data_IF_735149296695
#
_entry.id   IF_735149296695
#
_cell.length_a   1.000
_cell.length_b   1.000
_cell.length_c   1.000
_cell.angle_alpha   90.00
_cell.angle_beta   90.00
_cell.angle_gamma   90.00
#
_symmetry.space_group_name_H-M   'P 1'
#
loop_
_entity.id
_entity.type
_entity.pdbx_description
1 polymer ?
#
# COMPACT_ATOMS: atom_id res chain seq x y z
N UNK A 1 1.27 -33.88 8.44
CA UNK A 1 0.21 -33.35 7.30
C UNK A 1 -1.17 -33.57 6.68
N UNK A 2 -1.46 -35.07 6.72
CA UNK A 2 -2.45 -35.38 6.26
C UNK A 2 -3.31 -35.03 7.10
N UNK A 3 -3.24 -34.55 8.57
CA UNK A 3 -4.51 -33.91 9.42
C UNK A 3 -4.55 -32.61 8.50
N UNK A 4 -4.08 -31.60 8.51
CA UNK A 4 -3.75 -30.32 8.12
C UNK A 4 -4.89 -30.34 6.46
N UNK A 5 -4.00 -30.93 5.77
CA UNK A 5 -5.16 -31.63 4.33
C UNK A 5 -6.09 -32.07 4.19
N UNK A 6 -6.99 -32.70 5.23
CA UNK A 6 -7.87 -33.30 5.44
C UNK A 6 -8.69 -31.58 5.91
N UNK A 7 -8.26 -30.60 7.24
CA UNK A 7 -8.83 -29.86 8.09
C UNK A 7 -9.36 -28.57 6.63
N UNK A 8 -8.49 -28.84 5.38
CA UNK A 8 -7.86 -27.87 4.52
C UNK A 8 -9.33 -27.95 3.47
N UNK A 9 -9.05 -28.97 3.31
CA UNK A 9 -10.29 -29.48 2.00
C UNK A 9 -11.74 -29.51 3.01
N UNK A 10 -11.75 -29.53 3.92
CA UNK A 10 -13.16 -29.81 4.45
C UNK A 10 -13.60 -28.32 4.46
N UNK A 11 -12.76 -27.35 5.11
CA UNK A 11 -13.20 -26.12 5.18
C UNK A 11 -13.24 -25.33 3.91
N UNK A 12 -12.73 -25.26 3.12
CA UNK A 12 -12.91 -25.21 1.79
C UNK A 12 -13.89 -25.52 0.67
N UNK A 13 -14.09 -26.68 0.90
CA UNK A 13 -15.27 -27.11 0.00
C UNK A 13 -16.44 -26.53 0.85
N UNK A 14 -16.59 -26.21 2.10
CA UNK A 14 -17.73 -25.69 3.27
C UNK A 14 -18.06 -24.32 2.50
N UNK A 15 -17.10 -23.72 2.16
CA UNK A 15 -17.02 -22.20 1.33
C UNK A 15 -18.31 -22.67 0.21
N UNK A 16 -17.83 -23.52 -0.34
CA UNK A 16 -18.61 -23.94 -2.35
C UNK A 16 -19.87 -24.40 -2.04
N UNK A 17 -19.99 -25.41 -0.61
CA UNK A 17 -21.19 -26.15 -0.59
C UNK A 17 -22.23 -25.05 -0.47
N UNK A 18 -22.92 -23.89 -0.11
CA UNK A 18 -23.29 -23.12 -0.38
C UNK A 18 -22.92 -21.84 -1.23
N UNK A 19 -24.31 -21.42 -1.49
CA UNK A 19 -24.28 -19.93 -2.63
C UNK A 19 -23.46 -18.85 -2.23
N UNK A 20 -23.21 -19.10 -0.90
CA UNK A 20 -22.50 -18.06 -0.49
C UNK A 20 -21.09 -17.65 -0.51
N UNK A 21 -20.63 -18.32 -1.50
CA UNK A 21 -19.32 -18.15 -2.21
C UNK A 21 -19.43 -17.66 -3.02
N UNK A 22 -20.55 -17.78 -4.28
CA UNK A 22 -20.57 -17.52 -5.56
C UNK A 22 -21.49 -16.16 -4.92
N UNK A 23 -22.28 -15.59 -4.25
CA UNK A 23 -22.72 -14.35 -3.77
C UNK A 23 -21.43 -13.67 -3.69
N UNK A 24 -20.38 -14.06 -2.68
CA UNK A 24 -19.73 -13.12 -2.55
C UNK A 24 -18.42 -12.91 -3.35
N UNK A 25 -18.43 -13.38 -4.48
CA UNK A 25 -17.00 -13.34 -5.74
C UNK A 25 -18.10 -12.64 -6.12
N UNK A 26 -19.16 -12.08 -6.75
CA UNK A 26 -19.79 -11.82 -7.48
C UNK A 26 -19.95 -10.26 -6.72
N UNK A 27 -20.60 -10.15 -5.70
CA UNK A 27 -20.36 -8.63 -4.87
C UNK A 27 -19.03 -8.25 -5.12
N UNK A 28 -17.48 -8.73 -4.31
CA UNK A 28 -16.47 -8.73 -4.26
C UNK A 28 -16.43 -7.80 -5.59
N UNK A 29 -16.33 -8.61 -7.30
CA UNK A 29 -16.09 -8.23 -8.53
C UNK A 29 -17.09 -6.69 -8.63
N UNK A 30 -18.18 -6.64 -8.30
CA UNK A 30 -18.79 -5.37 -8.47
C UNK A 30 -18.82 -4.53 -7.81
N UNK A 31 -18.09 -4.55 -6.30
CA UNK A 31 -17.92 -3.30 -5.78
C UNK A 31 -16.71 -2.52 -6.22
N UNK A 32 -15.38 -3.47 -6.77
CA UNK A 32 -14.41 -3.18 -6.76
C UNK A 32 -14.49 -2.78 -8.20
N UNK A 33 -14.75 -2.90 -9.03
CA UNK A 33 -15.03 -2.89 -10.15
C UNK A 33 -16.22 -1.58 -10.42
N UNK A 34 -17.13 -1.15 -9.70
CA UNK A 34 -18.13 0.00 -9.82
C UNK A 34 -17.16 0.65 -9.45
N UNK A 35 -16.66 0.83 -7.85
CA UNK A 35 -15.80 1.71 -7.59
C UNK A 35 -14.54 2.19 -8.87
N UNK A 36 -13.60 1.64 -9.09
CA UNK A 36 -12.49 1.66 -9.86
C UNK A 36 -13.29 2.29 -11.38
N UNK A 37 -14.23 1.56 -12.19
CA UNK A 37 -14.62 2.54 -13.43
C UNK A 37 -14.75 3.90 -13.30
N UNK A 38 -15.12 4.43 -12.08
CA UNK A 38 -15.72 5.71 -11.83
C UNK A 38 -14.45 6.57 -12.08
N UNK A 39 -12.98 5.99 -11.21
CA UNK A 39 -11.76 6.69 -11.16
C UNK A 39 -11.17 6.77 -12.35
N UNK A 40 -11.16 5.52 -13.12
CA UNK A 40 -10.74 5.18 -14.53
C UNK A 40 -11.05 5.59 -15.51
N UNK A 41 -12.44 6.14 -15.91
CA UNK A 41 -12.66 6.94 -16.99
C UNK A 41 -12.66 8.72 -16.41
N UNK A 42 -12.78 9.06 -15.70
CA UNK A 42 -11.80 10.78 -14.87
C UNK A 42 -10.40 10.69 -15.19
N UNK A 43 -9.41 9.61 -14.70
CA UNK A 43 -8.02 9.52 -14.72
C UNK A 43 -7.54 9.90 -16.77
N UNK A 44 -8.30 8.89 -17.19
CA UNK A 44 -8.07 9.24 -18.36
C UNK A 44 -6.54 8.70 -19.18
N UNK A 45 -5.79 7.48 -18.26
CA UNK A 45 -4.49 6.95 -18.22
C UNK A 45 -5.28 5.36 -18.01
N UNK A 46 -4.64 4.58 -18.93
CA UNK A 46 -4.54 2.68 -18.25
C UNK A 46 -3.52 2.40 -17.43
N UNK A 47 -4.22 3.06 -16.33
CA UNK A 47 -3.28 2.62 -14.85
C UNK A 47 -4.46 1.43 -14.01
N UNK A 48 -3.36 0.98 -13.45
CA UNK A 48 -4.24 0.23 -12.12
C UNK A 48 -4.29 0.73 -10.86
N UNK A 49 -3.14 1.39 -10.62
CA UNK A 49 -2.78 2.13 -9.58
C UNK A 49 -4.14 2.79 -8.62
N UNK A 50 -5.31 3.47 -9.59
CA UNK A 50 -6.78 3.75 -9.27
C UNK A 50 -7.28 2.53 -8.30
N UNK A 51 -6.45 1.59 -9.05
CA UNK A 51 -7.96 -0.04 -8.89
C UNK A 51 -7.30 -0.56 -7.08
N UNK A 52 -6.03 -0.55 -7.41
CA UNK A 52 -4.66 -0.82 -6.25
C UNK A 52 -5.42 -0.16 -5.12
N UNK A 53 -5.30 1.41 -4.96
CA UNK A 53 -5.20 2.19 -4.30
C UNK A 53 -7.01 1.90 -3.33
N UNK A 54 -7.56 1.61 -4.04
CA UNK A 54 -8.98 1.52 -3.43
C UNK A 54 -9.45 -0.13 -2.79
N UNK A 55 -8.47 -0.62 -2.79
CA UNK A 55 -8.48 -2.12 -2.86
C UNK A 55 -8.43 -2.55 -1.18
N UNK A 56 -7.61 -2.02 0.03
CA UNK A 56 -7.06 -2.32 1.04
C UNK A 56 -8.71 -1.41 1.59
N UNK A 57 -9.22 -0.40 1.40
CA UNK A 57 -10.57 -0.22 1.27
C UNK A 57 -12.10 -0.83 1.43
N UNK A 58 -12.12 -1.82 0.39
CA UNK A 58 -12.67 -2.79 0.24
C UNK A 58 -12.14 -3.60 1.43
N UNK A 59 -11.39 -4.41 1.47
CA UNK A 59 -10.28 -5.64 2.04
C UNK A 59 -10.83 -5.45 3.50
N UNK A 60 -11.44 -4.42 3.83
CA UNK A 60 -11.41 -4.24 5.59
C UNK A 60 -12.90 -4.54 5.47
N UNK A 61 -13.65 -4.29 5.08
CA UNK A 61 -15.30 -5.01 5.16
C UNK A 61 -14.83 -6.50 4.41
N UNK A 62 -14.64 -6.73 3.26
CA UNK A 62 -14.77 -8.26 2.94
C UNK A 62 -14.09 -9.02 3.45
N UNK A 63 -12.81 -9.29 3.84
CA UNK A 63 -12.14 -10.17 4.72
C UNK A 63 -12.24 -10.76 6.18
N UNK A 64 -12.64 -9.43 6.74
CA UNK A 64 -13.63 -10.13 7.85
C UNK A 64 -14.87 -11.10 7.89
N UNK A 65 -15.21 -10.66 6.76
CA UNK A 65 -16.57 -11.53 6.28
C UNK A 65 -16.53 -12.97 6.14
N UNK A 66 -15.59 -13.15 5.53
CA UNK A 66 -15.19 -14.24 5.21
C UNK A 66 -14.41 -15.08 6.84
N UNK A 67 -14.04 -14.80 7.22
CA UNK A 67 -13.26 -14.85 8.79
C UNK A 67 -14.55 -14.91 9.53
N UNK A 68 -15.83 -14.07 9.76
CA UNK A 68 -16.65 -14.17 11.02
C UNK A 68 -17.11 -15.60 11.52
N UNK A 69 -17.54 -16.46 10.13
CA UNK A 69 -17.66 -17.95 10.91
C UNK A 69 -16.53 -18.59 11.08
N UNK A 70 -15.74 -18.99 10.32
CA UNK A 70 -14.29 -19.64 10.83
C UNK A 70 -14.27 -20.17 12.29
N UNK A 71 -14.45 -19.36 13.41
CA UNK A 71 -14.63 -20.28 14.88
C UNK A 71 -15.52 -19.56 15.66
N UNK A 72 -16.27 -18.48 15.23
CA UNK A 72 -17.69 -17.69 16.15
C UNK A 72 -18.99 -19.07 15.90
N UNK A 73 -18.80 -19.80 14.94
CA UNK A 73 -19.80 -21.15 14.02
C UNK A 73 -19.36 -21.90 14.88
N UNK A 74 -18.59 -22.58 14.93
CA UNK A 74 -17.40 -23.69 15.96
C UNK A 74 -18.17 -23.46 16.98
N UNK A 75 -18.15 -22.31 17.74
CA UNK A 75 -18.77 -21.87 19.52
C UNK A 75 -19.63 -21.93 19.42
N UNK A 76 -21.05 -21.30 18.58
CA UNK A 76 -22.32 -21.39 18.71
C UNK A 76 -22.46 -22.63 18.57
N UNK A 77 -22.61 -23.15 17.60
CA UNK A 77 -22.67 -24.66 17.61
C UNK A 77 -22.17 -25.62 18.33
N UNK A 78 -21.39 -25.23 19.51
CA UNK A 78 -21.03 -26.24 20.17
C UNK A 78 -19.67 -27.82 19.83
N UNK A 79 -19.58 -27.56 18.53
CA UNK A 79 -18.65 -28.27 17.91
C UNK A 79 -17.51 -28.15 18.35
N UNK A 80 -16.67 -26.90 19.06
CA UNK A 80 -15.57 -26.68 19.47
C UNK A 80 -14.82 -27.49 20.47
N UNK A 81 -16.22 -27.95 21.40
CA UNK A 81 -15.70 -29.01 21.95
C UNK A 81 -15.27 -30.39 21.32
N UNK A 82 -15.96 -31.20 20.31
CA UNK A 82 -15.48 -32.14 19.03
C UNK A 82 -14.33 -31.60 18.93
N UNK A 83 -13.95 -30.49 18.06
CA UNK A 83 -12.84 -30.36 17.72
C UNK A 83 -11.47 -30.37 18.61
N UNK A 84 -11.70 -29.79 19.86
CA UNK A 84 -10.72 -30.03 21.03
C UNK A 84 -10.26 -31.77 21.44
N UNK A 85 -11.43 -32.45 21.22
CA UNK A 85 -11.32 -33.83 21.60
C UNK A 85 -10.22 -34.46 20.65
N UNK A 86 -10.28 -34.18 19.47
CA UNK A 86 -9.57 -34.46 18.40
C UNK A 86 -8.26 -34.54 18.80
N UNK A 87 -7.25 -35.51 18.42
CA UNK A 87 -5.69 -35.89 18.67
C UNK A 87 -4.82 -34.59 17.62
N UNK A 88 -5.95 -33.72 17.03
CA UNK A 88 -5.10 -32.37 16.22
C UNK A 88 -4.17 -31.92 17.05
N UNK A 89 -2.84 -31.24 16.47
CA UNK A 89 -2.53 -30.03 16.99
C UNK A 89 -3.10 -28.59 16.85
N UNK A 90 -3.17 -27.75 17.78
CA UNK A 90 -3.93 -26.48 17.59
C UNK A 90 -3.34 -25.72 16.38
N UNK A 91 -1.85 -25.63 16.33
CA UNK A 91 -1.50 -24.63 15.14
C UNK A 91 -1.64 -25.70 13.92
N UNK A 92 -2.31 -26.66 13.20
CA UNK A 92 -2.39 -27.44 12.00
C UNK A 92 -4.06 -26.84 12.15
N UNK A 93 -4.75 -26.74 12.92
CA UNK A 93 -6.27 -26.85 12.94
C UNK A 93 -6.48 -25.19 12.28
N UNK A 94 -5.74 -23.94 13.24
CA UNK A 94 -5.46 -22.83 12.99
C UNK A 94 -4.81 -22.82 11.55
N UNK A 95 -3.84 -23.31 11.09
CA UNK A 95 -2.99 -23.52 9.42
C UNK A 95 -4.22 -23.95 8.42
N UNK A 96 -4.91 -24.90 8.83
CA UNK A 96 -5.58 -25.08 8.12
C UNK A 96 -7.10 -24.68 7.53
N UNK A 97 -7.86 -24.05 8.66
CA UNK A 97 -9.00 -22.30 8.12
C UNK A 97 -7.85 -21.49 7.82
N UNK A 98 -6.96 -21.21 7.88
CA UNK A 98 -6.37 -19.80 7.43
C UNK A 98 -5.86 -20.15 5.80
N UNK A 99 -5.44 -21.29 5.82
CA UNK A 99 -4.69 -21.70 4.24
C UNK A 99 -6.46 -21.88 3.61
N UNK A 100 -7.43 -22.48 3.98
CA UNK A 100 -8.71 -22.50 3.39
C UNK A 100 -9.64 -21.06 2.81
N UNK A 101 -9.37 -19.77 4.04
CA UNK A 101 -9.98 -18.65 3.89
C UNK A 101 -9.30 -18.14 2.60
N UNK A 102 -8.04 -18.18 3.14
CA UNK A 102 -6.61 -17.47 1.99
C UNK A 102 -6.82 -18.02 0.81
N UNK A 103 -7.24 -19.40 0.22
CA UNK A 103 -7.33 -19.53 -1.20
C UNK A 103 -8.86 -19.45 -1.67
N UNK A 104 -9.35 -18.71 -0.85
CA UNK A 104 -10.76 -18.39 -0.89
C UNK A 104 -10.49 -17.17 -1.62
N UNK A 105 -10.15 -16.02 -0.66
CA UNK A 105 -9.68 -15.18 -1.15
C UNK A 105 -9.03 -14.79 -2.30
N UNK A 106 -7.61 -15.70 -2.61
CA UNK A 106 -7.53 -15.36 -3.90
C UNK A 106 -7.95 -15.82 -4.93
N UNK A 107 -9.18 -17.20 -4.95
CA UNK A 107 -9.92 -16.99 -6.25
C UNK A 107 -10.54 -15.65 -6.34
N UNK A 108 -11.28 -14.92 -4.81
CA UNK A 108 -12.03 -14.25 -5.34
C UNK A 108 -11.23 -12.72 -5.92
N UNK A 109 -9.78 -12.76 -5.78
CA UNK A 109 -8.88 -11.99 -5.94
C UNK A 109 -8.32 -11.51 -7.42
N UNK A 110 -8.38 -13.23 -7.82
CA UNK A 110 -8.01 -13.49 -9.29
C UNK A 110 -9.40 -13.43 -10.36
N UNK A 111 -10.30 -13.63 -9.51
CA UNK A 111 -11.66 -13.12 -10.95
C UNK A 111 -11.43 -11.57 -10.84
N UNK A 112 -10.78 -10.72 -10.12
CA UNK A 112 -10.56 -9.51 -10.52
C UNK A 112 -9.77 -9.43 -11.86
N UNK A 113 -8.99 -10.53 -12.53
CA UNK A 113 -7.94 -10.26 -13.27
C UNK A 113 -8.72 -9.59 -14.69
N UNK A 114 -10.22 -9.80 -14.97
CA UNK A 114 -10.72 -9.38 -15.77
C UNK A 114 -10.42 -7.96 -15.71
N UNK A 115 -10.30 -7.14 -14.79
CA UNK A 115 -10.18 -5.51 -14.75
C UNK A 115 -8.97 -5.02 -15.93
N UNK A 116 -7.36 -5.68 -15.46
CA UNK A 116 -6.01 -5.61 -16.36
C UNK A 116 -6.48 -6.50 -17.39
N UNK A 117 -7.49 -7.42 -17.45
CA UNK A 117 -7.43 -7.80 -19.15
C UNK A 117 -8.26 -6.68 -19.83
N UNK A 118 -9.17 -6.23 -19.48
CA UNK A 118 -10.12 -4.68 -20.04
C UNK A 118 -9.01 -3.65 -20.50
N UNK A 119 -8.03 -3.09 -19.04
CA UNK A 119 -7.23 -2.07 -20.20
C UNK A 119 -5.95 -2.64 -20.70
N UNK A 120 -5.37 -3.61 -20.69
CA UNK A 120 -4.57 -3.91 -22.07
C UNK A 120 -5.26 -4.00 -23.07
N UNK A 121 -6.34 -3.87 -23.68
CA UNK A 121 -6.91 -4.02 -24.49
C UNK A 121 -6.97 -2.43 -25.15
N UNK A 122 -7.47 -1.71 -24.02
CA UNK A 122 -8.13 -0.46 -24.19
C UNK A 122 -6.72 0.53 -24.47
N UNK A 123 -5.59 0.29 -24.11
CA UNK A 123 -4.27 1.08 -23.83
C UNK A 123 -3.00 0.38 -23.91
N UNK A 124 -1.98 0.62 -23.13
CA UNK A 124 -0.49 0.04 -22.49
C UNK A 124 -0.66 0.09 -21.04
N UNK A 125 -1.20 -0.49 -20.64
CA UNK A 125 -0.61 -0.67 -18.87
C UNK A 125 0.47 -0.92 -18.50
N UNK A 126 1.22 -0.57 -18.02
CA UNK A 126 2.70 -1.34 -16.98
C UNK A 126 2.30 -1.93 -16.28
N UNK A 127 2.98 -3.10 -16.33
CA UNK A 127 2.77 -4.34 -15.96
C UNK A 127 3.05 -5.06 -14.44
N UNK A 128 4.13 -3.85 -14.20
CA UNK A 128 5.02 -3.80 -13.36
C UNK A 128 3.88 -3.61 -12.16
N UNK A 129 3.16 -2.50 -11.84
CA UNK A 129 2.10 -1.92 -10.81
C UNK A 129 1.08 -3.39 -10.88
N UNK A 130 0.89 -3.57 -12.23
CA UNK A 130 -0.66 -4.65 -12.27
C UNK A 130 0.64 -6.36 -11.13
N UNK A 131 1.56 -6.61 -11.57
CA UNK A 131 1.53 -7.64 -10.71
C UNK A 131 2.38 -7.71 -9.25
N UNK A 132 2.87 -6.48 -9.31
CA UNK A 132 3.03 -5.94 -7.56
C UNK A 132 1.84 -5.40 -6.78
N UNK A 133 0.74 -5.03 -7.18
CA UNK A 133 -0.14 -5.09 -7.02
C UNK A 133 -1.47 -5.98 -6.50
N UNK A 134 -0.98 -6.99 -7.36
CA UNK A 134 -1.84 -8.26 -7.14
C UNK A 134 -1.02 -8.91 -5.86
N UNK A 135 0.25 -9.21 -6.02
CA UNK A 135 1.30 -9.73 -4.59
C UNK A 135 1.00 -8.93 -3.45
N UNK A 136 1.03 -8.02 -3.61
CA UNK A 136 0.71 -6.94 -2.25
C UNK A 136 -0.98 -7.09 -1.68
N UNK A 137 -1.22 -7.21 -2.29
CA UNK A 137 -2.90 -7.40 -1.89
C UNK A 137 -2.97 -8.64 -1.61
N UNK A 138 -2.17 -10.04 -1.78
CA UNK A 138 -2.68 -11.10 -1.66
C UNK A 138 -1.94 -11.11 -0.05
N UNK A 139 -0.58 -10.44 0.19
CA UNK A 139 -0.29 -9.95 1.12
C UNK A 139 -1.21 -9.36 2.44
N UNK A 140 -1.53 -8.32 2.03
CA UNK A 140 -2.34 -7.76 2.65
C UNK A 140 -3.71 -8.31 3.04
N UNK A 141 -4.47 -9.43 1.93
CA UNK A 141 -5.38 -10.21 2.39
C UNK A 141 -4.35 -10.75 3.21
N UNK A 142 -3.70 -11.31 3.23
CA UNK A 142 -3.19 -12.73 4.21
C UNK A 142 -3.36 -12.36 5.59
N UNK A 143 -2.84 -10.80 5.71
CA UNK A 143 -2.65 -9.94 6.99
C UNK A 143 -4.33 -10.04 7.40
N UNK A 144 -5.14 -9.24 6.96
CA UNK A 144 -6.56 -9.14 7.61
C UNK A 144 -7.21 -10.40 7.75
N UNK A 145 -6.60 -11.12 7.03
CA UNK A 145 -7.42 -12.88 7.13
C UNK A 145 -6.57 -13.40 8.35
N UNK A 146 -5.75 -13.33 8.82
CA UNK A 146 -4.97 -13.57 9.94
C UNK A 146 -5.90 -12.88 11.32
N UNK A 147 -5.87 -11.73 11.32
CA UNK A 147 -6.57 -10.66 12.43
C UNK A 147 -7.94 -10.94 12.36
N UNK A 148 -8.66 -11.67 11.08
CA UNK A 148 -10.21 -11.89 11.47
C UNK A 148 -10.37 -12.97 12.29
N UNK A 149 -9.59 -13.86 11.50
CA UNK A 149 -9.32 -15.59 12.05
C UNK A 149 -9.19 -15.24 13.65
N UNK A 150 -8.23 -14.26 14.25
CA UNK A 150 -7.71 -14.24 15.83
C UNK A 150 -9.03 -13.65 16.35
N UNK A 151 -9.73 -12.74 16.05
CA UNK A 151 -10.99 -12.08 16.38
C UNK A 151 -12.08 -12.91 16.68
N UNK A 152 -12.64 -13.81 15.15
CA UNK A 152 -12.91 -14.96 15.46
C UNK A 152 -12.93 -15.78 16.30
N UNK A 153 -11.98 -15.93 16.57
CA UNK A 153 -11.59 -16.89 17.65
C UNK A 153 -12.00 -15.84 18.97
N UNK A 154 -12.24 -15.11 19.53
CA UNK A 154 -12.55 -14.29 20.83
C UNK A 154 -13.84 -14.16 20.90
N UNK A 155 -14.78 -14.45 19.98
CA UNK A 155 -16.29 -14.14 20.25
C UNK A 155 -17.30 -15.80 19.59
N UNK A 156 -18.06 -15.62 20.45
CA UNK A 156 -19.49 -16.81 19.64
C UNK A 156 -20.36 -15.92 18.69
N UNK A 157 -20.50 -14.85 18.68
CA UNK A 157 -21.57 -14.18 17.69
C UNK A 157 -20.46 -13.95 16.85
N UNK A 158 -21.02 -14.28 15.27
CA UNK A 158 -20.23 -13.93 14.09
C UNK A 158 -20.59 -12.14 13.37
N UNK A 159 -21.80 -11.96 14.08
CA UNK A 159 -21.50 -9.96 13.57
C UNK A 159 -20.72 -9.48 14.64
N UNK A 160 -20.64 -10.06 16.01
CA UNK A 160 -19.52 -9.32 16.86
C UNK A 160 -18.46 -9.44 16.31
N UNK A 161 -18.02 -10.29 15.84
CA UNK A 161 -16.89 -10.62 15.05
C UNK A 161 -16.15 -10.03 13.77
N UNK A 162 -17.63 -10.32 13.42
CA UNK A 162 -17.21 -9.08 11.81
C UNK A 162 -17.04 -7.54 12.31
N UNK A 163 -17.89 -7.05 13.10
CA UNK A 163 -17.77 -5.56 13.63
C UNK A 163 -16.51 -5.50 13.78
N UNK A 164 -15.93 -6.02 15.18
CA UNK A 164 -14.68 -5.95 15.70
C UNK A 164 -13.17 -6.28 14.75
N UNK A 165 -13.39 -7.05 14.18
CA UNK A 165 -12.38 -7.48 12.40
C UNK A 165 -12.19 -6.39 11.91
N UNK A 166 -13.62 -5.51 11.63
CA UNK A 166 -13.48 -5.03 10.37
C UNK A 166 -12.99 -3.18 10.86
N UNK A 167 -13.48 -3.04 12.00
CA UNK A 167 -12.60 -2.01 13.25
C UNK A 167 -11.26 -1.63 13.71
N UNK A 168 -10.59 -3.35 13.56
CA UNK A 168 -9.40 -3.63 13.93
C UNK A 168 -8.54 -3.31 12.32
N UNK A 169 -9.14 -4.00 11.45
CA UNK A 169 -8.39 -3.85 10.20
C UNK A 169 -8.12 -2.16 9.52
N UNK A 170 -9.66 -1.66 10.18
CA UNK A 170 -9.60 -0.16 9.28
C UNK A 170 -8.81 0.52 10.76
N UNK A 171 -8.54 -0.01 12.14
CA UNK A 171 -7.34 1.35 12.76
C UNK A 171 -5.80 0.97 11.86
N UNK A 172 -5.94 -0.71 11.99
CA UNK A 172 -4.23 -0.92 11.11
C UNK A 172 -4.25 -0.17 9.73
N UNK A 173 -5.52 0.18 9.04
CA UNK A 173 -5.09 0.86 7.62
C UNK A 173 -5.16 2.70 7.95
N UNK A 174 -5.92 3.14 9.09
CA UNK A 174 -5.67 4.31 9.52
C UNK A 174 -4.29 4.92 10.05
N UNK A 175 -3.66 3.57 11.01
CA UNK A 175 -2.28 4.17 11.19
C UNK A 175 -1.40 4.32 10.27
N UNK A 176 -1.57 4.01 9.08
CA UNK A 176 -0.97 4.16 7.78
C UNK A 176 -0.71 5.62 6.84
N UNK A 177 -1.48 5.98 7.43
CA UNK A 177 -2.25 7.62 6.64
C UNK A 177 -1.19 8.88 7.39
N UNK A 178 -1.14 9.64 6.62
CA UNK A 178 -0.30 11.21 6.90
C UNK A 178 -1.49 11.79 7.79
N UNK A 179 -3.22 11.75 7.62
CA UNK A 179 -3.90 12.29 8.51
C UNK A 179 -3.72 12.01 9.74
N UNK A 180 -3.30 10.54 10.65
CA UNK A 180 -3.21 10.46 11.75
C UNK A 180 -1.33 10.00 11.94
N UNK A 181 -0.31 10.10 11.32
CA UNK A 181 0.98 10.46 11.88
C UNK A 181 0.78 11.59 11.71
N UNK A 182 0.54 12.95 11.48
CA UNK A 182 0.33 14.25 11.78
C UNK A 182 -0.30 14.80 12.86
N UNK A 183 -1.80 14.16 12.98
CA UNK A 183 -2.12 14.24 14.45
C UNK A 183 -1.12 14.09 15.73
N UNK A 184 -0.94 12.27 15.53
CA UNK A 184 -0.12 11.91 17.02
C UNK A 184 1.21 12.67 17.00
N UNK A 185 1.94 12.70 15.79
CA UNK A 185 2.93 13.95 15.64
C UNK A 185 2.89 15.31 16.90
N UNK A 186 1.97 16.09 16.34
CA UNK A 186 1.60 17.33 16.95
C UNK A 186 1.37 17.21 18.74
N UNK A 187 0.65 15.54 18.97
CA UNK A 187 1.01 15.88 20.60
C UNK A 187 1.97 14.89 20.57
N UNK A 188 2.89 14.55 20.49
CA UNK A 188 4.44 13.97 20.74
C UNK A 188 5.69 13.97 19.17
N UNK A 189 6.46 14.71 18.88
CA UNK A 189 6.88 14.89 17.91
C UNK A 189 7.86 13.11 17.58
N UNK A 190 7.67 12.68 16.50
CA UNK A 190 8.36 11.55 15.84
C UNK A 190 7.28 9.90 16.33
N UNK A 191 6.30 10.60 16.97
CA UNK A 191 5.51 9.02 17.19
C UNK A 191 4.66 8.51 16.61
N UNK A 192 3.42 9.80 14.95
CA UNK A 192 3.05 9.65 14.35
C UNK A 192 4.06 8.77 13.65
N UNK A 193 4.99 9.03 13.04
CA UNK A 193 5.59 8.51 11.88
C UNK A 193 6.15 7.74 12.03
N UNK A 194 6.46 7.59 13.45
CA UNK A 194 7.16 5.56 14.16
C UNK A 194 5.57 4.59 13.77
N UNK A 195 4.80 5.35 14.01
CA UNK A 195 3.84 4.40 14.01
C UNK A 195 3.57 3.81 12.40
N UNK A 196 3.32 5.28 12.04
CA UNK A 196 3.06 5.56 10.28
C UNK A 196 4.13 4.21 9.55
N UNK A 197 5.65 4.28 9.93
CA UNK A 197 6.45 3.13 9.30
C UNK A 197 6.50 1.87 10.33
N UNK A 198 6.14 1.89 11.11
CA UNK A 198 6.65 0.57 12.33
C UNK A 198 4.91 -0.64 11.79
N UNK A 199 3.65 0.21 11.99
CA UNK A 199 2.64 -0.10 12.03
C UNK A 199 1.73 -0.13 10.86
N UNK A 200 2.13 1.12 9.68
CA UNK A 200 1.16 1.08 8.89
C UNK A 200 1.25 0.21 7.68
N UNK A 201 -0.34 0.25 7.80
CA UNK A 201 -0.57 -0.97 6.22
C UNK A 201 -0.59 -0.02 4.92
N UNK A 202 -0.96 0.83 4.84
CA UNK A 202 -1.13 2.42 3.54
C UNK A 202 -0.19 2.75 3.59
N UNK A 203 1.23 2.70 4.40
CA UNK A 203 2.06 3.38 3.30
C UNK A 203 3.30 1.92 2.47
N UNK A 204 3.20 0.60 3.56
CA UNK A 204 3.90 -0.39 3.03
C UNK A 204 3.05 -1.44 1.29
N UNK A 205 1.82 -1.06 1.80
CA UNK A 205 1.07 -1.52 0.80
C UNK A 205 1.22 -0.11 -0.21
N UNK A 206 1.26 1.14 -0.32
CA UNK A 206 1.34 2.20 -1.81
C UNK A 206 3.32 1.84 -2.30
N UNK A 207 4.19 1.57 -1.40
CA UNK A 207 5.06 1.23 -2.34
C UNK A 207 4.77 0.09 -2.95
N UNK A 208 4.31 -0.89 -2.91
CA UNK A 208 4.25 -2.75 -3.59
C UNK A 208 3.19 -1.83 -4.60
N UNK A 209 1.59 -1.14 -4.56
CA UNK A 209 0.98 -0.87 -5.83
C UNK A 209 1.96 -0.09 -6.60
N UNK A 210 3.19 1.31 -6.67
CA UNK A 210 4.20 1.30 -7.37
C UNK A 210 4.55 0.55 -8.39
N UNK A 211 4.41 -0.66 -8.26
CA UNK A 211 5.82 -1.41 -9.01
C UNK A 211 6.95 -1.72 -8.36
N UNK A 212 6.96 -1.12 -7.00
CA UNK A 212 8.42 -1.34 -6.41
C UNK A 212 8.11 -2.15 -4.80
N UNK A 213 8.62 -3.15 -5.10
CA UNK A 213 8.84 -4.17 -4.42
C UNK A 213 10.41 -4.25 -3.39
N UNK A 214 9.43 -3.68 -2.01
CA UNK A 214 10.78 -3.48 -0.99
C UNK A 214 10.70 -5.17 -0.21
N UNK A 215 11.52 -5.50 0.33
CA UNK A 215 11.68 -6.82 0.96
C UNK A 215 11.01 -6.46 2.45
N UNK A 216 10.95 -5.35 3.16
CA UNK A 216 10.52 -4.71 4.31
C UNK A 216 9.23 -4.72 4.10
N UNK A 217 8.61 -4.06 2.97
CA UNK A 217 6.75 -4.59 2.81
C UNK A 217 6.56 -5.86 3.20
N UNK A 218 6.61 -7.05 2.46
CA UNK A 218 6.64 -8.52 2.31
C UNK A 218 6.74 -8.79 3.91
N UNK A 219 8.18 -8.35 4.66
CA UNK A 219 8.58 -8.80 5.76
C UNK A 219 7.35 -8.26 6.53
N UNK A 220 6.84 -7.32 6.92
CA UNK A 220 6.11 -6.63 7.45
C UNK A 220 4.69 -7.65 7.13
N UNK A 221 4.16 -7.54 6.38
CA UNK A 221 2.86 -8.16 6.04
C UNK A 221 3.02 -9.87 6.24
N UNK A 222 3.97 -10.57 6.45
CA UNK A 222 4.37 -11.88 6.56
C UNK A 222 4.59 -11.99 8.56
N UNK A 223 5.01 -10.89 8.69
CA UNK A 223 5.53 -11.11 10.17
C UNK A 223 4.08 -10.97 10.93
N UNK A 224 3.69 -10.08 10.67
CA UNK A 224 2.39 -9.87 11.50
C UNK A 224 1.47 -10.81 11.01
N UNK A 225 1.13 -11.42 9.66
CA UNK A 225 -0.09 -12.57 9.77
C UNK A 225 0.42 -14.00 10.69
N UNK A 226 1.99 -14.25 10.99
CA UNK A 226 2.31 -14.94 11.63
C UNK A 226 1.92 -14.58 13.19
N UNK A 227 2.22 -13.71 13.51
CA UNK A 227 1.77 -12.90 14.88
C UNK A 227 0.56 -13.38 14.73
N UNK A 228 -0.02 -13.10 14.46
CA UNK A 228 -1.90 -13.38 14.62
C UNK A 228 -2.47 -14.52 14.16
N UNK A 229 -1.84 -15.67 13.34
CA UNK A 229 -2.25 -16.87 13.47
C UNK A 229 -1.24 -17.49 15.01
N UNK A 230 -0.28 -17.46 14.81
CA UNK A 230 -0.04 -17.91 16.90
C UNK A 230 -0.76 -17.03 17.77
N UNK A 231 -1.25 -16.13 17.64
CA UNK A 231 -2.16 -15.51 18.97
C UNK A 231 -3.39 -16.55 18.76
N UNK A 232 -3.71 -16.65 17.41
CA UNK A 232 -5.17 -17.38 17.35
C UNK A 232 -4.56 -18.80 17.70
N UNK A 233 -3.42 -19.70 17.66
CA UNK A 233 -2.97 -20.89 18.38
C UNK A 233 -2.90 -20.90 19.85
N UNK A 234 -2.60 -19.71 20.08
CA UNK A 234 -1.87 -19.19 22.34
C UNK A 234 -3.73 -19.49 22.66
N UNK A 235 -4.72 -18.35 22.07
CA UNK A 235 -6.41 -18.32 22.29
C UNK A 235 -7.22 -19.88 22.56
N UNK A 236 -6.44 -20.94 21.64
CA UNK A 236 -7.12 -22.27 21.32
C UNK A 236 -6.93 -23.05 22.74
N UNK A 237 -5.48 -22.82 22.96
CA UNK A 237 -4.59 -23.65 24.08
C UNK A 237 -4.83 -22.84 25.41
N UNK A 238 -5.25 -21.58 25.19
CA UNK A 238 -5.32 -21.14 26.74
C UNK A 238 -6.52 -21.00 27.29
N UNK A 239 -7.13 -21.64 26.16
CA UNK A 239 -8.81 -22.47 26.88
C UNK A 239 -8.63 -23.41 27.32
N UNK A 240 -7.73 -24.41 27.74
CA UNK A 240 -7.63 -25.45 28.30
C UNK A 240 -7.24 -25.57 29.50
N UNK A 241 -6.47 -24.17 29.95
CA UNK A 241 -6.13 -24.01 31.64
C UNK A 241 -6.83 -22.87 31.90
N UNK A 242 -8.32 -23.14 32.85
CA UNK A 242 -8.84 -22.58 33.67
C UNK A 242 -8.06 -21.23 34.06
N UNK A 243 -7.35 -20.67 33.73
CA UNK A 243 -6.40 -19.77 34.80
C UNK A 243 -5.89 -18.40 33.98
N UNK A 244 -6.17 -17.09 34.54
CA UNK A 244 -5.68 -16.26 34.07
C UNK A 244 -5.76 -14.83 32.79
N UNK A 245 -6.98 -14.32 32.90
CA UNK A 245 -7.39 -13.16 32.17
C UNK A 245 -6.05 -12.44 31.89
N UNK A 246 -4.98 -12.20 33.52
CA UNK A 246 -4.09 -11.14 32.94
C UNK A 246 -2.31 -11.80 32.25
N UNK A 247 -2.71 -12.81 32.16
CA UNK A 247 -1.54 -13.68 31.44
C UNK A 247 -1.72 -13.68 30.36
N UNK A 248 -3.18 -13.66 30.08
CA UNK A 248 -3.70 -13.91 28.17
C UNK A 248 -3.52 -12.28 27.77
N UNK A 249 -3.93 -11.18 28.16
CA UNK A 249 -3.57 -10.00 27.85
C UNK A 249 -1.95 -9.68 27.66
N UNK A 250 -1.34 -9.89 28.70
CA UNK A 250 -0.18 -9.58 28.68
C UNK A 250 0.72 -10.62 27.46
N UNK A 251 0.23 -11.73 27.10
CA UNK A 251 1.49 -12.55 25.80
C UNK A 251 0.58 -11.84 24.40
N UNK A 252 -1.20 -11.41 24.59
CA UNK A 252 -0.92 -10.30 23.20
C UNK A 252 -0.22 -9.36 23.61
N UNK A 253 -0.13 -8.32 24.10
CA UNK A 253 0.27 -7.21 24.13
C UNK A 253 1.47 -7.88 23.57
N UNK A 254 2.77 -8.73 24.93
CA UNK A 254 3.93 -8.93 24.45
C UNK A 254 4.64 -9.16 22.86
N UNK A 255 3.52 -10.14 22.12
CA UNK A 255 3.73 -10.54 21.25
C UNK A 255 2.99 -9.60 20.32
N UNK A 256 2.48 -8.61 19.94
CA UNK A 256 2.43 -7.81 19.27
C UNK A 256 3.32 -6.73 19.42
N UNK A 257 3.99 -5.95 21.06
CA UNK A 257 5.25 -5.14 20.97
C UNK A 257 6.55 -5.74 20.05
N UNK A 258 6.58 -7.35 20.44
CA UNK A 258 7.39 -7.83 19.68
C UNK A 258 7.20 -7.72 17.56
N UNK A 259 6.11 -7.85 17.24
CA UNK A 259 6.18 -7.84 15.82
C UNK A 259 6.36 -6.29 15.83
N UNK A 260 5.88 -4.91 16.52
CA UNK A 260 6.15 -4.15 16.30
C UNK A 260 7.60 -3.74 16.18
N UNK A 261 8.22 -3.80 17.27
CA UNK A 261 9.69 -4.27 17.41
C UNK A 261 10.86 -4.48 16.29
N UNK A 262 9.94 -5.94 15.92
CA UNK A 262 10.66 -6.56 14.79
C UNK A 262 10.62 -5.64 13.26
N UNK A 263 9.63 -5.14 13.02
CA UNK A 263 8.89 -4.05 12.15
C UNK A 263 9.65 -2.76 12.40
N UNK A 264 10.08 -2.24 13.61
CA UNK A 264 11.01 -0.95 13.60
C UNK A 264 12.57 -1.17 13.12
N UNK A 265 12.89 -2.50 13.60
CA UNK A 265 14.40 -2.70 12.84
C UNK A 265 14.33 -3.52 12.15
N UNK A 266 13.94 -4.03 11.04
CA UNK A 266 13.67 -3.93 10.12
C UNK A 266 13.53 -2.75 9.08
N UNK A 267 12.81 -1.80 9.42
CA UNK A 267 12.66 -0.68 8.74
C UNK A 267 13.92 0.09 8.70
N UNK A 268 14.37 -0.28 9.60
CA UNK A 268 16.08 0.55 9.62
C UNK A 268 17.21 0.16 8.78
N UNK A 269 16.60 -1.11 8.51
CA UNK A 269 17.98 -2.16 7.35
C UNK A 269 17.63 -1.50 6.08
N UNK A 270 18.55 -1.47 5.81
CA UNK A 270 18.68 -1.18 4.11
C UNK A 270 18.58 -2.89 3.48
N UNK A 271 17.52 -2.85 3.48
CA UNK A 271 17.39 -4.35 3.18
C UNK A 271 16.68 -3.96 0.71
N UNK A 272 17.07 -5.50 0.38
CA UNK A 272 17.01 -5.12 -1.18
C UNK A 272 15.71 -4.51 -1.66
N UNK A 273 15.79 -3.63 -2.52
CA UNK A 273 14.56 -3.02 -3.17
C UNK A 273 14.82 -3.73 -4.81
N UNK A 274 13.45 -4.12 -5.29
CA UNK A 274 12.91 -4.56 -6.16
C UNK A 274 12.17 -3.77 -6.81
N UNK A 275 12.67 -2.53 -8.37
CA UNK A 275 11.80 -2.50 -9.08
C UNK A 275 11.06 -3.21 -10.40
N UNK A 276 10.12 -3.59 -10.56
CA UNK A 276 9.20 -4.03 -11.55
C UNK A 276 8.67 -3.45 -12.66
N UNK A 277 8.18 -1.83 -12.87
CA UNK A 277 7.64 -1.04 -13.85
C UNK A 277 8.61 -0.93 -14.61
N UNK A 278 8.23 -0.88 -15.83
CA UNK A 278 7.89 -0.59 -17.12
C UNK A 278 8.74 0.12 -17.34
N UNK A 279 10.52 0.53 -17.62
CA UNK A 279 11.54 1.03 -17.56
C UNK A 279 12.44 1.12 -16.69
N UNK A 280 11.70 1.14 -15.16
CA UNK A 280 12.77 0.93 -14.09
C UNK A 280 12.85 2.25 -13.51
N UNK A 281 11.28 3.17 -13.33
CA UNK A 281 11.39 4.44 -13.48
C UNK A 281 11.59 5.04 -12.24
N UNK A 282 11.77 3.89 -11.12
CA UNK A 282 11.80 4.09 -9.25
C UNK A 282 13.28 3.19 -9.06
N UNK A 283 14.09 2.92 -10.06
CA UNK A 283 15.49 2.56 -9.74
C UNK A 283 16.37 3.45 -10.36
N UNK A 284 17.08 3.99 -9.77
CA UNK A 284 18.36 5.00 -10.22
C UNK A 284 19.46 4.02 -10.96
N UNK A 285 19.18 4.77 -12.57
CA UNK A 285 20.02 3.84 -13.25
C UNK A 285 21.80 4.27 -12.54
N UNK A 286 22.51 3.21 -13.31
CA UNK A 286 24.38 3.25 -12.70
C UNK A 286 24.75 3.95 -13.30
N UNK A 287 24.36 4.52 -14.68
CA UNK A 287 24.72 6.16 -15.46
C UNK A 287 24.49 7.21 -14.21
N UNK A 288 23.38 7.32 -13.61
CA UNK A 288 22.60 8.16 -13.00
C UNK A 288 23.33 8.16 -11.38
N UNK A 289 23.61 7.31 -11.08
CA UNK A 289 24.88 6.73 -9.90
C UNK A 289 26.18 7.44 -9.74
N UNK A 290 26.74 6.91 -11.29
CA UNK A 290 28.16 7.84 -11.37
C UNK A 290 28.21 8.72 -11.90
N UNK A 291 27.02 9.72 -12.24
CA UNK A 291 27.03 11.04 -12.55
C UNK A 291 26.97 11.50 -11.08
N UNK A 292 25.78 11.27 -10.25
CA UNK A 292 25.70 11.68 -8.36
C UNK A 292 27.02 11.80 -7.74
N UNK A 293 27.00 10.61 -7.67
CA UNK A 293 28.92 9.63 -6.79
C UNK A 293 29.96 11.03 -7.40
N UNK A 294 30.00 11.83 -8.34
CA UNK A 294 31.15 12.44 -9.06
C UNK A 294 30.25 13.69 -8.35
N UNK A 295 29.69 14.38 -7.69
CA UNK A 295 29.40 15.50 -7.52
C UNK A 295 29.73 15.91 -6.46
N UNK A 296 31.27 15.79 -6.26
CA UNK A 296 31.68 15.66 -4.58
C UNK A 296 32.26 17.31 -4.59
N UNK A 297 32.55 17.82 -5.84
CA UNK A 297 33.52 19.18 -5.58
C UNK A 297 32.29 20.42 -5.77
N UNK A 298 30.92 20.22 -5.57
CA UNK A 298 29.86 21.41 -5.32
C UNK A 298 28.49 21.22 -5.25
N UNK A 299 27.61 21.38 -4.73
CA UNK A 299 25.84 21.10 -4.30
C UNK A 299 25.50 21.65 -5.27
N UNK A 300 24.43 20.61 -5.94
CA UNK A 300 23.19 20.66 -6.58
C UNK A 300 22.16 21.10 -5.74
N UNK A 301 21.38 21.94 -6.78
CA UNK A 301 19.93 22.57 -5.70
C UNK A 301 19.19 22.44 -6.98
N UNK A 302 18.30 21.45 -6.48
CA UNK A 302 16.87 21.45 -7.73
C UNK A 302 15.69 21.70 -7.10
N UNK A 303 15.15 22.68 -7.42
CA UNK A 303 13.58 23.15 -7.11
C UNK A 303 12.96 23.05 -7.77
N UNK A 304 11.84 22.34 -7.23
CA UNK A 304 10.30 22.18 -7.92
C UNK A 304 8.98 23.13 -7.22
N UNK A 305 9.08 23.15 -9.03
CA UNK A 305 7.84 24.63 -8.67
C UNK A 305 6.64 23.97 -9.78
N UNK A 306 5.62 23.24 -8.52
CA UNK A 306 4.39 22.58 -8.58
C UNK A 306 3.25 23.27 -8.12
N UNK A 307 2.15 23.22 -9.04
CA UNK A 307 0.84 23.94 -8.35
C UNK A 307 0.25 22.79 -7.24
N UNK A 308 -0.26 23.51 -6.41
CA UNK A 308 -1.20 22.65 -5.11
C UNK A 308 -2.04 21.35 -5.70
N UNK A 309 -1.84 20.55 -4.91
CA UNK A 309 -2.62 19.22 -5.79
C UNK A 309 -4.23 19.22 -6.02
N UNK A 310 -4.94 20.62 -5.10
CA UNK A 310 -6.60 20.79 -4.78
C UNK A 310 -6.68 21.88 -6.38
N UNK A 311 -5.41 22.24 -7.21
CA UNK A 311 -5.84 23.65 -8.14
C UNK A 311 -4.92 22.29 -9.23
N UNK A 312 -4.62 21.43 -9.30
CA UNK A 312 -4.18 20.68 -10.28
C UNK A 312 -5.74 20.11 -10.71
N UNK A 313 -5.25 19.57 -12.32
CA UNK A 313 -6.49 18.27 -12.91
C UNK A 313 -6.16 17.23 -12.00
N UNK A 314 -7.37 16.07 -12.18
CA UNK A 314 -7.47 14.63 -11.53
C UNK A 314 -6.06 13.97 -11.97
N UNK A 315 -5.87 14.29 -13.25
CA UNK A 315 -4.72 13.46 -14.15
C UNK A 315 -3.40 13.29 -13.58
N UNK A 316 -3.49 14.90 -12.85
CA UNK A 316 -2.10 15.20 -12.62
C UNK A 316 -1.84 15.86 -11.05
N UNK A 317 -2.82 15.20 -10.04
CA UNK A 317 -2.83 15.16 -8.80
C UNK A 317 -1.86 14.35 -8.27
N UNK A 318 -1.74 13.55 -8.86
CA UNK A 318 0.18 12.74 -8.22
C UNK A 318 1.49 13.12 -8.99
N UNK A 319 1.27 13.84 -9.67
CA UNK A 319 2.47 14.39 -10.23
C UNK A 319 3.73 15.19 -9.18
N UNK A 320 3.32 15.99 -8.12
CA UNK A 320 4.06 16.09 -7.13
C UNK A 320 4.79 15.03 -6.24
N UNK A 321 3.70 14.39 -6.21
CA UNK A 321 4.52 13.07 -5.05
C UNK A 321 5.11 11.84 -6.19
N UNK A 322 5.10 11.85 -7.40
CA UNK A 322 5.79 10.74 -7.99
C UNK A 322 7.10 11.77 -8.53
N UNK A 323 7.44 13.02 -8.79
CA UNK A 323 8.09 13.79 -8.60
C UNK A 323 9.20 13.66 -7.36
N UNK A 324 8.35 14.17 -6.28
CA UNK A 324 9.03 14.24 -5.18
C UNK A 324 9.85 13.13 -4.76
N UNK A 325 9.35 11.99 -4.85
CA UNK A 325 9.88 10.59 -4.90
C UNK A 325 11.40 10.07 -5.32
N UNK A 326 10.81 10.32 -6.81
CA UNK A 326 12.46 10.36 -7.38
C UNK A 326 13.51 10.94 -6.99
N UNK A 327 12.77 12.48 -6.65
CA UNK A 327 14.20 13.45 -5.91
C UNK A 327 14.75 12.93 -5.07
N UNK A 328 14.24 12.51 -4.13
CA UNK A 328 14.37 11.81 -2.61
C UNK A 328 15.25 10.63 -2.82
N UNK A 329 15.30 10.45 -4.29
CA UNK A 329 16.26 8.60 -4.59
C UNK A 329 17.66 9.39 -4.76
N UNK A 330 17.54 10.56 -5.38
CA UNK A 330 19.11 11.01 -6.09
C UNK A 330 19.28 11.71 -4.98
N UNK A 331 18.94 12.25 -3.50
CA UNK A 331 19.30 12.63 -2.60
C UNK A 331 19.75 11.75 -1.71
N UNK A 332 19.49 10.83 -1.67
CA UNK A 332 19.25 9.55 -0.68
C UNK A 332 21.02 9.09 -1.34
N UNK A 333 21.50 8.98 -2.81
CA UNK A 333 22.51 8.73 -3.48
C UNK A 333 23.55 9.43 -3.27
N UNK A 334 23.72 10.79 -2.75
CA UNK A 334 24.55 11.72 -3.00
C UNK A 334 24.33 12.70 -2.11
N UNK A 335 24.62 12.86 -0.75
CA UNK A 335 24.48 14.02 0.05
C UNK A 335 24.49 15.38 -0.61
N UNK A 336 25.12 15.97 -1.53
CA UNK A 336 25.37 16.99 -2.36
C UNK A 336 24.41 17.42 -3.09
N UNK A 337 23.20 16.60 -3.45
CA UNK A 337 22.10 16.78 -4.12
C UNK A 337 21.06 17.37 -3.48
N UNK A 338 20.28 18.42 -3.17
CA UNK A 338 19.39 19.28 -2.11
C UNK A 338 18.26 19.23 -3.28
N UNK A 339 17.08 18.34 -2.68
CA UNK A 339 15.73 18.41 -3.38
C UNK A 339 14.87 19.36 -2.38
N UNK A 340 14.05 20.93 -3.13
CA UNK A 340 13.41 21.36 -2.26
C UNK A 340 11.99 21.73 -3.21
N UNK A 341 10.52 21.61 -2.85
CA UNK A 341 9.50 21.74 -3.37
C UNK A 341 9.19 23.30 -3.33
N UNK A 342 8.30 23.94 -4.11
CA UNK A 342 7.61 25.18 -3.91
C UNK A 342 6.53 25.20 -4.76
N UNK A 343 5.83 26.15 -4.21
CA UNK A 343 4.30 27.08 -4.57
C UNK A 343 4.65 27.92 -4.75
N UNK A 344 4.48 27.80 -6.82
CA UNK A 344 5.07 29.16 -7.16
C UNK A 344 4.41 30.56 -6.96
N UNK A 345 2.84 30.08 -7.18
CA UNK A 345 1.85 31.08 -6.54
C UNK A 345 2.42 32.18 -5.05
N UNK A 346 2.78 31.51 -4.24
CA UNK A 346 3.44 32.21 -2.99
C UNK A 346 4.64 32.81 -3.12
N UNK A 347 6.10 32.49 -4.26
CA UNK A 347 6.93 32.92 -3.92
C UNK A 347 7.58 33.77 -4.87
N UNK A 348 6.91 34.20 -6.02
CA UNK A 348 6.91 35.51 -6.75
C UNK A 348 5.81 36.35 -7.58
N UNK A 349 6.05 37.27 -8.40
CA UNK A 349 4.89 37.81 -9.69
C UNK A 349 5.31 36.60 -10.39
N UNK A 350 3.96 36.64 -11.36
CA UNK A 350 4.21 35.52 -12.52
C UNK A 350 4.92 35.78 -14.06
N UNK A 351 5.63 37.47 -13.63
CA UNK A 351 6.21 38.24 -14.27
C UNK A 351 8.19 37.51 -14.27
N UNK A 352 8.56 37.56 -12.94
CA UNK A 352 9.37 37.23 -11.92
C UNK A 352 9.47 35.70 -12.51
N UNK A 353 8.45 34.85 -12.28
CA UNK A 353 8.52 33.30 -12.49
C UNK A 353 9.18 32.98 -13.93
N UNK A 354 8.17 33.53 -15.38
CA UNK A 354 8.66 33.88 -16.52
C UNK A 354 9.67 33.90 -16.83
N UNK A 355 10.70 35.11 -16.04
CA UNK A 355 11.80 35.64 -16.55
C UNK A 355 12.81 34.32 -16.06
N UNK A 356 12.70 33.87 -15.19
CA UNK A 356 13.16 32.39 -14.38
C UNK A 356 12.61 31.30 -15.41
N UNK A 357 11.91 31.49 -16.64
CA UNK A 357 11.78 30.10 -17.30
C UNK A 357 10.46 29.09 -16.72
N UNK A 358 10.01 29.65 -15.41
CA UNK A 358 8.63 28.80 -14.77
C UNK A 358 7.45 29.47 -15.65
N UNK A 359 7.36 28.59 -16.67
CA UNK A 359 6.28 28.96 -17.59
C UNK A 359 4.71 27.93 -16.89
N UNK A 360 3.66 28.81 -16.87
CA UNK A 360 2.57 28.22 -16.49
C UNK A 360 2.35 27.13 -17.67
N UNK A 361 1.68 26.61 -17.41
CA UNK A 361 0.72 25.42 -19.04
C UNK A 361 -0.71 25.22 -19.24
N UNK A 362 -1.66 25.17 -20.11
CA UNK A 362 -2.99 25.38 -19.78
C UNK A 362 -3.21 23.76 -20.01
N UNK A 363 -3.77 22.85 -18.41
CA UNK A 363 -4.41 21.73 -19.11
C UNK A 363 -6.10 21.57 -19.07
N UNK A 364 -6.39 20.75 -19.80
CA UNK A 364 -7.86 20.20 -19.45
C UNK A 364 -8.38 19.46 -18.92
N UNK A 365 -8.90 20.42 -18.17
CA UNK A 365 -10.00 20.07 -16.47
C UNK A 365 -11.16 19.90 -16.75
N UNK A 366 -11.98 18.64 -16.27
CA UNK A 366 -13.29 17.71 -17.02
C UNK A 366 -13.73 17.98 -15.28
N UNK A 367 -14.31 18.93 -15.11
CA UNK A 367 -15.36 18.99 -13.58
C UNK A 367 -16.63 19.74 -13.87
N UNK A 368 -17.22 18.30 -13.48
CA UNK A 368 -18.89 17.99 -13.80
C UNK A 368 -20.01 19.12 -14.65
N UNK A 369 -19.55 18.38 -16.07
CA UNK A 369 -19.71 18.84 -17.01
C UNK A 369 -19.70 19.95 -18.01
N UNK A 370 -18.42 20.33 -18.17
CA UNK A 370 -17.69 21.64 -18.17
C UNK A 370 -16.51 21.33 -18.38
N UNK A 371 -15.93 21.78 -19.76
CA UNK A 371 -14.51 22.13 -20.16
C UNK A 371 -13.92 23.09 -19.55
N UNK A 372 -13.22 22.99 -18.96
CA UNK A 372 -12.40 23.88 -18.15
C UNK A 372 -10.94 23.83 -18.76
N UNK A 373 -10.27 24.98 -19.10
CA UNK A 373 -9.43 25.42 -18.92
C UNK A 373 -8.06 25.56 -17.60
N UNK A 374 -7.39 24.45 -17.48
CA UNK A 374 -7.02 25.04 -16.03
C UNK A 374 -5.65 25.37 -15.90
N UNK A 375 -4.77 26.81 -16.16
CA UNK A 375 -3.44 27.51 -16.09
C UNK A 375 -2.66 26.65 -14.85
N UNK A 376 -1.91 25.90 -14.75
CA UNK A 376 -1.41 25.21 -13.81
C UNK A 376 0.43 25.12 -14.13
N UNK A 377 1.28 25.18 -12.91
CA UNK A 377 2.59 25.10 -13.06
C UNK A 377 3.36 23.65 -13.10
N UNK A 378 4.27 23.51 -13.76
CA UNK A 378 4.88 22.01 -13.29
C UNK A 378 6.53 22.14 -13.64
N UNK A 379 7.61 22.57 -13.16
CA UNK A 379 8.57 22.81 -13.32
C UNK A 379 9.66 22.60 -12.66
N UNK A 380 11.01 22.20 -13.11
CA UNK A 380 12.07 21.76 -12.22
C UNK A 380 12.99 22.76 -12.80
N UNK A 381 13.84 23.34 -11.72
CA UNK A 381 15.34 24.40 -11.79
C UNK A 381 16.19 23.48 -11.33
N UNK A 382 17.64 23.64 -11.65
CA UNK A 382 18.76 23.13 -11.46
C UNK A 382 20.00 23.84 -11.72
N UNK A 383 20.17 23.88 -9.73
CA UNK A 383 21.39 25.20 -10.06
C UNK A 383 22.03 25.09 -8.86
N UNK A 384 23.83 25.23 -9.83
CA UNK A 384 24.61 24.54 -9.72
C UNK A 384 25.80 26.23 -9.54
N UNK A 385 26.85 25.96 -8.75
CA UNK A 385 27.03 27.72 -7.79
C UNK A 385 26.49 28.78 -8.64
N UNK A 386 27.42 29.63 -9.39
CA UNK A 386 27.31 30.65 -9.72
C UNK A 386 26.62 30.76 -11.52
N UNK A 387 26.23 29.14 -11.84
CA UNK A 387 26.39 29.01 -13.15
C UNK A 387 24.57 29.75 -13.72
N UNK A 388 24.29 30.00 -14.59
CA UNK A 388 22.85 30.18 -15.22
C UNK A 388 21.88 28.93 -14.72
N UNK A 389 20.96 29.23 -13.98
CA UNK A 389 19.69 27.75 -13.80
C UNK A 389 19.52 27.21 -15.08
N UNK A 390 19.70 26.10 -15.32
CA UNK A 390 18.73 25.13 -15.80
C UNK A 390 17.52 24.49 -15.66
N UNK A 391 16.51 24.71 -16.85
CA UNK A 391 15.17 24.47 -16.47
C UNK A 391 14.68 23.29 -17.25
N UNK A 392 13.73 22.67 -16.52
CA UNK A 392 12.92 21.61 -17.14
C UNK A 392 11.73 21.82 -16.88
N UNK A 393 10.90 22.15 -18.23
CA UNK A 393 9.61 22.88 -18.19
C UNK A 393 8.50 21.81 -18.43
N UNK A 394 7.66 22.06 -17.88
CA UNK A 394 5.92 20.85 -18.23
C UNK A 394 6.77 19.65 -17.84
N UNK A 395 6.88 19.58 -16.64
CA UNK A 395 6.87 18.23 -16.10
C UNK A 395 5.53 17.53 -15.85
N UNK A 396 5.06 16.11 -16.52
CA UNK A 396 3.83 16.07 -16.97
C UNK A 396 3.89 14.23 -16.34
N UNK A 397 2.83 13.45 -16.14
CA UNK A 397 3.12 12.23 -15.74
C UNK A 397 3.58 11.33 -16.94
N UNK A 398 3.35 11.90 -18.84
CA UNK A 398 4.18 11.37 -20.07
C UNK A 398 5.34 11.53 -19.71
N UNK A 399 5.73 12.73 -19.14
CA UNK A 399 7.52 12.88 -19.11
C UNK A 399 8.43 11.96 -18.16
N UNK A 400 7.63 12.06 -16.82
CA UNK A 400 8.05 11.14 -15.87
C UNK A 400 9.49 9.92 -16.15
N UNK A 401 9.26 9.35 -16.96
CA UNK A 401 9.91 8.35 -17.48
C UNK A 401 11.25 8.48 -18.45
N UNK A 402 11.84 9.85 -18.49
CA UNK A 402 12.87 10.47 -19.06
C UNK A 402 13.26 11.19 -18.31
N UNK A 403 12.80 11.68 -17.28
CA UNK A 403 13.17 13.31 -16.22
C UNK A 403 14.89 12.54 -15.68
N UNK A 404 14.34 11.30 -15.47
CA UNK A 404 16.31 10.99 -14.69
C UNK A 404 17.12 11.18 -15.82
N UNK A 405 17.23 10.66 -17.31
CA UNK A 405 17.75 11.76 -18.39
C UNK A 405 18.00 12.63 -18.68
N UNK A 406 16.49 13.24 -18.59
CA UNK A 406 16.74 15.01 -18.41
C UNK A 406 17.52 15.85 -17.50
N UNK A 407 17.36 15.28 -15.97
CA UNK A 407 18.07 16.10 -15.14
C UNK A 407 19.87 15.34 -14.94
N UNK A 408 20.00 13.73 -15.33
CA UNK A 408 21.23 14.10 -15.68
C UNK A 408 22.00 14.43 -16.60
N UNK A 409 21.83 14.63 -17.75
CA UNK A 409 21.65 15.08 -18.79
C UNK A 409 22.51 16.77 -18.79
N UNK A 410 21.65 17.69 -17.77
CA UNK A 410 21.75 18.86 -17.50
C UNK A 410 22.93 18.58 -16.30
N UNK A 411 22.55 17.46 -15.77
CA UNK A 411 23.30 18.19 -14.32
C UNK A 411 25.35 17.48 -15.08
N UNK A 412 25.36 16.90 -15.58
CA UNK A 412 26.57 16.46 -16.84
C UNK A 412 27.13 16.99 -17.30
N UNK A 413 26.26 18.31 -18.02
CA UNK A 413 27.04 19.63 -19.16
C UNK A 413 27.07 20.45 -18.45
N UNK A 414 26.56 20.76 -16.66
CA UNK A 414 26.79 21.81 -15.96
C UNK A 414 28.01 21.24 -15.60
#
# INVERSE_FOLDING_TARGET
>A
MKELKTIFKREFTAYFNVPIAYIFIVVFIMVNAGLFMTSFFLAQAADMRGFFGLLPLTMIIFIPAITMRLWAEDRKSGTMALLQSFPMKSNQLVLGKFLAAFLFYLVSLAATIVIPIMIAFLGKPDFGPVIGGYIGAALLGAFFLSVGLFISGLFKDQIVAFILAMVVCFGFYMVGTDYLATFFDSWIGGLGSFFKNSLGVSSHFASIERGVIDIRDILYFISFSVIFLLLNGYTFEGKLRRYTGNRFTAGVIGMLAVGVMFNAVIGGMSLGRFDITDGNVYTVSDAAKKILTKLKDAPISVRYYVSPADKMPTAMKTIERDVADKMHEFEAISDNFKFEIYDPSEEASAEELSKRGILPFDTQSIEKDAFGIKRIYSTITISYLDKKDEVIPQVVPQTLANLEYDLMSKIYLM
#
